data_IF_274004560082
#
_entry.id   IF_274004560082
#
_cell.length_a   1.000
_cell.length_b   1.000
_cell.length_c   1.000
_cell.angle_alpha   90.00
_cell.angle_beta   90.00
_cell.angle_gamma   90.00
#
_symmetry.space_group_name_H-M   'P 1'
#
loop_
_entity.id
_entity.type
_entity.pdbx_description
1 polymer ?
#
# COMPACT_ATOMS: atom_id res chain seq x y z
N UNK A 1 7.79 -10.54 -24.91
CA UNK A 1 7.81 -11.47 -23.98
C UNK A 1 7.56 -11.57 -22.14
N UNK A 2 6.39 -11.12 -21.89
CA UNK A 2 6.36 -10.86 -20.44
C UNK A 2 7.63 -12.30 -19.78
N UNK A 3 8.36 -12.09 -19.01
CA UNK A 3 8.89 -13.11 -18.33
C UNK A 3 7.71 -13.61 -16.80
N UNK A 4 7.16 -14.26 -17.08
CA UNK A 4 5.93 -14.79 -16.03
C UNK A 4 7.21 -15.27 -14.71
N UNK A 5 7.37 -14.39 -14.34
CA UNK A 5 8.01 -14.53 -12.84
C UNK A 5 7.77 -15.53 -11.88
N UNK A 6 7.95 -16.59 -11.91
CA UNK A 6 6.86 -18.04 -10.87
C UNK A 6 7.11 -17.29 -9.33
N UNK A 7 5.55 -16.51 -9.42
CA UNK A 7 6.10 -15.75 -7.41
C UNK A 7 6.09 -17.03 -6.76
N UNK A 8 6.17 -18.21 -7.02
CA UNK A 8 5.90 -19.55 -6.17
C UNK A 8 6.74 -19.54 -4.66
N UNK A 9 6.16 -18.56 -3.89
CA UNK A 9 7.48 -18.46 -2.56
C UNK A 9 6.95 -16.81 -2.42
N UNK A 10 6.45 -16.02 -3.11
CA UNK A 10 5.98 -14.35 -2.74
C UNK A 10 5.04 -14.58 -2.19
N UNK A 11 4.70 -13.73 -0.68
CA UNK A 11 3.57 -13.52 -0.10
C UNK A 11 2.43 -12.65 -1.16
N UNK A 12 1.37 -13.41 -0.89
CA UNK A 12 0.12 -12.70 -1.61
C UNK A 12 0.07 -11.10 -1.61
N UNK A 13 0.50 -10.65 -0.21
CA UNK A 13 0.15 -9.36 -0.20
C UNK A 13 1.08 -8.81 -1.25
N UNK A 14 2.51 -8.88 -1.45
CA UNK A 14 3.58 -8.67 -2.36
C UNK A 14 2.94 -9.09 -4.00
N UNK A 15 2.33 -10.23 -4.17
CA UNK A 15 1.93 -9.96 -5.57
C UNK A 15 0.45 -9.29 -5.42
N UNK A 16 -0.24 -8.99 -4.70
CA UNK A 16 -1.11 -7.76 -4.88
C UNK A 16 -0.50 -6.36 -5.07
N UNK A 17 0.86 -5.91 -4.55
CA UNK A 17 1.24 -4.92 -4.55
C UNK A 17 2.38 -4.70 -5.32
N UNK A 18 2.56 -5.39 -6.68
CA UNK A 18 3.05 -5.89 -8.07
C UNK A 18 1.65 -5.17 -8.56
N UNK A 19 0.53 -5.23 -8.63
CA UNK A 19 -0.21 -4.60 -9.18
C UNK A 19 -0.45 -2.88 -8.99
N UNK A 20 0.29 -2.38 -7.99
CA UNK A 20 0.33 -0.64 -7.68
C UNK A 20 1.76 -0.26 -8.16
N UNK A 21 1.36 0.20 -9.26
CA UNK A 21 2.41 0.74 -9.86
C UNK A 21 3.26 2.33 -8.67
N UNK A 22 4.43 1.87 -8.57
CA UNK A 22 4.77 3.06 -7.45
C UNK A 22 4.94 4.60 -8.11
N UNK A 23 4.84 4.27 -9.38
CA UNK A 23 4.70 6.11 -10.21
C UNK A 23 3.51 6.65 -9.95
N UNK A 24 2.33 6.00 -9.77
CA UNK A 24 1.42 6.59 -9.82
C UNK A 24 1.09 6.93 -8.42
N UNK A 25 1.53 5.79 -7.12
CA UNK A 25 1.63 6.91 -5.78
C UNK A 25 2.36 7.76 -5.77
N UNK A 26 3.85 8.11 -6.33
CA UNK A 26 4.67 9.24 -6.29
C UNK A 26 3.90 10.45 -6.89
N UNK A 27 3.36 10.17 -8.07
CA UNK A 27 2.44 11.49 -8.47
C UNK A 27 1.31 12.16 -7.99
N UNK A 28 0.88 11.40 -7.25
CA UNK A 28 -0.45 11.37 -5.79
C UNK A 28 0.13 11.80 -4.66
N UNK A 29 1.40 11.54 -4.33
CA UNK A 29 2.24 11.92 -2.86
C UNK A 29 2.72 13.39 -3.43
N UNK A 30 3.00 13.66 -4.28
CA UNK A 30 3.85 14.98 -4.69
C UNK A 30 2.50 15.92 -4.69
N UNK A 31 1.40 15.63 -5.23
CA UNK A 31 0.32 16.48 -5.68
C UNK A 31 -0.63 16.97 -5.00
N UNK A 32 -0.62 15.78 -3.70
CA UNK A 32 -1.29 15.95 -2.59
C UNK A 32 -0.42 16.88 -1.15
N UNK A 33 0.49 17.11 -1.28
CA UNK A 33 1.99 17.11 -0.66
C UNK A 33 1.91 16.12 0.47
N UNK A 34 1.44 14.54 0.48
CA UNK A 34 0.84 14.00 1.61
C UNK A 34 1.98 13.63 2.56
N UNK A 35 3.10 14.03 2.12
CA UNK A 35 4.18 13.42 3.00
C UNK A 35 4.82 14.18 3.65
N UNK A 36 4.50 15.82 3.59
CA UNK A 36 5.52 17.20 4.32
C UNK A 36 5.47 16.83 5.41
N UNK A 37 4.96 16.00 6.63
CA UNK A 37 5.10 15.57 7.96
C UNK A 37 5.62 14.65 8.51
N UNK A 38 5.50 13.84 7.56
CA UNK A 38 6.11 11.90 7.78
C UNK A 38 7.64 11.80 7.38
N UNK A 39 8.28 11.40 8.36
CA UNK A 39 9.65 11.12 8.61
C UNK A 39 9.49 9.66 7.63
N UNK A 40 8.73 8.51 8.67
CA UNK A 40 8.92 7.31 8.70
C UNK A 40 7.85 6.08 7.86
N UNK A 41 6.59 6.92 8.07
CA UNK A 41 5.30 6.17 7.76
C UNK A 41 4.62 7.23 6.42
N UNK A 42 5.46 7.02 5.26
CA UNK A 42 5.23 7.62 4.10
C UNK A 42 3.41 7.29 3.68
N UNK A 43 3.10 7.80 2.87
CA UNK A 43 1.49 7.29 2.04
C UNK A 43 1.70 6.13 1.75
N UNK A 44 2.98 5.47 0.91
CA UNK A 44 3.03 4.72 0.47
C UNK A 44 3.12 3.51 1.06
N UNK A 45 3.54 3.43 2.39
CA UNK A 45 3.35 2.74 3.47
C UNK A 45 2.59 2.15 4.04
N UNK A 46 1.72 3.93 4.45
CA UNK A 46 0.45 3.54 4.95
C UNK A 46 -1.01 3.00 4.12
N UNK A 47 -0.33 3.18 2.55
CA UNK A 47 -1.56 2.31 1.84
C UNK A 47 -1.04 0.52 1.93
N UNK A 48 0.68 0.49 2.06
CA UNK A 48 0.29 -1.09 2.21
C UNK A 48 -0.51 -2.01 3.07
N UNK A 49 -0.20 -0.82 4.07
CA UNK A 49 -0.55 -1.84 5.61
C UNK A 49 -2.65 -1.77 5.67
N UNK A 50 -2.76 -0.69 4.83
CA UNK A 50 -4.15 -0.64 4.38
C UNK A 50 -4.35 -1.59 3.44
N UNK A 51 -4.08 -1.97 2.50
CA UNK A 51 -4.21 -3.02 1.84
C UNK A 51 -4.26 -4.73 2.68
N UNK A 52 -3.27 -4.40 3.45
CA UNK A 52 -2.88 -5.48 4.02
C UNK A 52 -4.01 -5.84 5.44
N UNK A 53 -4.43 -5.17 5.78
CA UNK A 53 -6.00 -4.84 6.77
C UNK A 53 -6.73 -5.30 6.14
N UNK A 54 -6.96 -4.99 4.50
CA UNK A 54 -8.44 -5.27 4.16
C UNK A 54 -8.23 -7.18 3.47
N UNK A 55 -6.98 -7.23 3.11
CA UNK A 55 -6.97 -8.92 2.53
C UNK A 55 -7.11 -9.72 4.26
N UNK A 56 -6.45 -9.45 5.35
CA UNK A 56 -6.05 -10.30 6.61
C UNK A 56 -7.33 -9.99 7.24
N UNK A 57 -8.19 -9.43 6.67
CA UNK A 57 -9.54 -9.30 7.87
C UNK A 57 -9.17 -8.22 9.07
N UNK A 58 -8.46 -7.55 9.21
CA UNK A 58 -7.90 -6.92 10.61
C UNK A 58 -9.17 -6.30 10.78
N UNK A 59 -9.35 -5.99 12.48
CA UNK A 59 -10.53 -5.20 12.87
C UNK A 59 -9.82 -4.28 13.90
N UNK A 60 -9.05 -4.20 14.06
CA UNK A 60 -8.24 -3.20 14.76
C UNK A 60 -6.35 -3.06 13.95
N UNK A 61 -6.10 -1.70 14.53
CA UNK A 61 -4.56 -1.30 14.56
C UNK A 61 -3.93 -2.18 15.31
N UNK A 62 -3.72 -2.55 16.83
CA UNK A 62 -3.34 -3.72 17.07
C UNK A 62 -3.38 -5.10 16.95
N UNK A 63 -4.53 -5.72 16.06
CA UNK A 63 -4.50 -6.80 15.26
C UNK A 63 -3.30 -6.56 14.05
N UNK A 64 -3.52 -5.39 13.27
CA UNK A 64 -2.96 -5.44 12.10
C UNK A 64 -1.05 -4.95 12.32
N UNK A 65 -0.73 -4.39 13.23
CA UNK A 65 0.62 -4.42 13.73
C UNK A 65 1.35 -5.60 14.41
N UNK A 66 -0.05 -6.33 15.03
CA UNK A 66 0.46 -7.60 15.53
C UNK A 66 0.79 -8.61 14.07
N UNK A 67 -0.06 -8.56 13.23
CA UNK A 67 0.35 -9.48 11.77
C UNK A 67 1.33 -8.92 11.24
N UNK A 68 1.74 -7.48 11.24
CA UNK A 68 2.76 -7.20 10.04
C UNK A 68 3.71 -7.75 11.16
N UNK A 69 4.29 -7.75 12.28
CA UNK A 69 5.33 -8.55 12.87
C UNK A 69 5.65 -9.92 12.35
N UNK A 70 4.59 -10.50 12.07
CA UNK A 70 4.90 -11.95 10.98
C UNK A 70 5.17 -11.92 9.47
N UNK A 71 5.82 -11.01 9.46
CA UNK A 71 5.76 -10.43 7.85
C UNK A 71 6.83 -9.01 7.83
N UNK A 72 7.55 -9.20 8.76
CA UNK A 72 8.74 -8.14 8.69
C UNK A 72 9.94 -8.36 7.77
N UNK A 73 10.19 -9.27 7.48
CA UNK A 73 11.59 -9.43 6.87
C UNK A 73 10.66 -9.74 5.19
N UNK A 74 9.78 -9.99 5.16
CA UNK A 74 8.77 -10.15 3.79
C UNK A 74 8.45 -8.63 3.41
N UNK A 75 8.39 -7.70 4.27
CA UNK A 75 8.16 -6.23 3.89
C UNK A 75 9.30 -5.63 3.70
N UNK A 76 10.72 -5.92 3.77
CA UNK A 76 11.74 -5.50 3.92
C UNK A 76 12.37 -5.38 2.40
N UNK A 77 11.48 -6.54 1.69
CA UNK A 77 11.48 -6.86 -0.03
C UNK A 77 10.74 -5.36 -0.85
N UNK A 78 9.59 -4.73 -0.08
CA UNK A 78 9.03 -3.80 -0.34
C UNK A 78 9.61 -2.47 0.02
N UNK A 79 11.06 -2.19 0.66
CA UNK A 79 11.33 -1.31 1.22
C UNK A 79 10.95 -0.46 2.32
N UNK A 80 10.03 -1.54 3.35
CA UNK A 80 9.72 -0.96 4.69
C UNK A 80 10.72 -1.80 5.83
N UNK A 81 11.11 -1.14 5.85
CA UNK A 81 12.52 -1.40 6.97
C UNK A 81 12.57 -1.77 8.29
N UNK A 82 11.18 -0.73 8.68
CA UNK A 82 10.73 -0.72 10.08
C UNK A 82 9.38 -0.25 10.24
N UNK A 83 8.89 -1.11 10.81
CA UNK A 83 7.06 -1.51 11.35
C UNK A 83 6.66 0.01 11.92
N UNK A 84 5.61 0.56 11.91
CA UNK A 84 5.36 1.65 12.70
C UNK A 84 4.51 1.58 13.46
N UNK A 85 4.45 2.14 15.01
CA UNK A 85 4.30 1.53 16.15
C UNK A 85 2.10 2.07 15.65
N UNK A 86 1.27 1.35 16.67
CA UNK A 86 0.32 1.15 16.51
C UNK A 86 -0.24 2.94 16.86
N UNK A 87 0.29 4.08 17.63
CA UNK A 87 0.10 5.27 17.64
C UNK A 87 0.08 6.05 16.34
N UNK A 88 1.44 5.70 15.72
CA UNK A 88 1.85 6.29 14.42
C UNK A 88 1.24 6.04 13.38
N UNK A 89 0.52 4.92 13.23
CA UNK A 89 -0.74 4.60 12.28
C UNK A 89 -1.63 5.43 12.44
N UNK A 90 -2.41 5.14 13.83
CA UNK A 90 -3.72 5.97 14.42
C UNK A 90 -2.82 7.31 13.79
N UNK A 91 -2.18 8.19 14.46
CA UNK A 91 -1.97 9.55 13.99
C UNK A 91 -1.78 9.77 12.31
N UNK A 92 -1.38 8.85 11.84
CA UNK A 92 -0.99 8.93 10.08
C UNK A 92 -2.62 9.18 9.54
N UNK A 93 -3.91 8.35 9.86
CA UNK A 93 -5.05 8.25 9.60
C UNK A 93 -5.59 8.97 9.96
N UNK A 94 -5.38 9.70 11.35
CA UNK A 94 -6.29 11.29 11.73
C UNK A 94 -5.79 11.99 10.58
N UNK A 95 -4.19 12.40 10.58
CA UNK A 95 -3.92 13.83 10.26
C UNK A 95 -3.72 13.59 8.61
N UNK A 96 -3.68 12.50 8.08
CA UNK A 96 -3.75 12.31 6.53
C UNK A 96 -4.76 12.45 5.70
N UNK A 97 -4.70 13.38 4.78
CA UNK A 97 -6.47 13.58 4.11
C UNK A 97 -6.15 12.19 3.26
N UNK A 98 -7.70 11.95 3.46
CA UNK A 98 -7.65 10.52 2.70
C UNK A 98 -8.08 10.45 1.43
N UNK A 99 -7.66 12.28 0.49
CA UNK A 99 -8.06 12.31 -0.69
C UNK A 99 -6.84 12.06 -1.39
N UNK A 100 -6.13 11.64 -1.10
CA UNK A 100 -4.37 11.19 -1.87
C UNK A 100 -4.94 9.98 -1.90
N UNK A 101 -5.71 8.92 -1.27
CA UNK A 101 -6.03 7.81 -1.71
C UNK A 101 -6.71 7.55 -2.64
N UNK A 102 -8.10 8.47 -2.43
CA UNK A 102 -9.02 8.69 -3.75
C UNK A 102 -8.83 9.06 -4.85
N UNK A 103 -7.12 9.98 -5.00
CA UNK A 103 -6.53 9.97 -6.22
C UNK A 103 -5.64 8.57 -6.93
N UNK A 104 -5.05 8.41 -5.37
CA UNK A 104 -4.71 7.05 -6.14
C UNK A 104 -5.89 5.92 -6.74
N UNK A 105 -6.43 5.73 -6.11
CA UNK A 105 -7.86 4.83 -6.70
C UNK A 105 -7.91 5.20 -8.01
N UNK A 106 -8.44 6.56 -8.37
CA UNK A 106 -8.63 7.22 -9.49
C UNK A 106 -7.45 6.22 -10.92
N UNK A 107 -6.41 7.19 -10.42
CA UNK A 107 -5.06 7.07 -11.16
C UNK A 107 -5.22 5.70 -11.61
N UNK A 108 -5.15 4.51 -10.60
CA UNK A 108 -5.23 3.16 -10.60
C UNK A 108 -6.23 2.76 -11.74
N UNK A 109 -7.13 2.92 -11.36
CA UNK A 109 -9.20 2.77 -12.60
C UNK A 109 -8.45 3.26 -13.79
N UNK A 110 -7.78 4.58 -13.81
CA UNK A 110 -7.44 5.27 -15.68
C UNK A 110 -6.33 3.63 -15.76
N UNK A 111 -5.40 3.60 -15.27
CA UNK A 111 -4.17 3.06 -15.88
C UNK A 111 -4.77 1.37 -16.11
N UNK A 112 -5.67 1.11 -15.47
CA UNK A 112 -6.32 -0.85 -15.74
C UNK A 112 -7.72 -0.82 -16.30
N UNK A 113 -8.08 0.46 -17.00
CA UNK A 113 -9.23 1.09 -17.29
C UNK A 113 -9.68 -0.19 -18.80
N UNK A 114 -8.41 -0.25 -19.65
CA UNK A 114 -8.54 -1.28 -20.48
C UNK A 114 -8.84 -2.83 -20.60
N UNK A 115 -7.86 -3.07 -18.88
CA UNK A 115 -7.57 -4.47 -19.14
C UNK A 115 -9.03 -4.70 -18.14
N UNK A 116 -10.00 -4.27 -17.23
CA UNK A 116 -11.10 -4.18 -16.71
C UNK A 116 -12.48 -3.94 -17.40
N UNK A 117 -12.11 -3.33 -18.77
CA UNK A 117 -13.43 -3.37 -19.74
C UNK A 117 -13.84 -4.38 -19.79
N UNK A 118 -15.19 -4.71 -19.76
CA UNK A 118 -15.96 -5.98 -20.11
C UNK A 118 -15.21 -6.55 -21.53
N UNK A 119 -15.12 -7.55 -21.89
CA UNK A 119 -14.91 -8.12 -23.25
C UNK A 119 -16.26 -8.11 -23.58
N UNK A 120 -16.44 -7.15 -24.89
CA UNK A 120 -17.21 -7.07 -26.18
C UNK A 120 -17.47 -8.09 -26.94
#
# INVERSE_FOLDING_TARGET
MSKVTNLAGQPVLCQILSFLPREIVDVCVKEHNSDHYYKTLTTYKQLVFMLYGVVTRCHSLNSLCKKLLFLEDKLTYLGIHKLPAVSTLSDANINRSSEVFASIYRQLYEHYKEELSPIQ
#
